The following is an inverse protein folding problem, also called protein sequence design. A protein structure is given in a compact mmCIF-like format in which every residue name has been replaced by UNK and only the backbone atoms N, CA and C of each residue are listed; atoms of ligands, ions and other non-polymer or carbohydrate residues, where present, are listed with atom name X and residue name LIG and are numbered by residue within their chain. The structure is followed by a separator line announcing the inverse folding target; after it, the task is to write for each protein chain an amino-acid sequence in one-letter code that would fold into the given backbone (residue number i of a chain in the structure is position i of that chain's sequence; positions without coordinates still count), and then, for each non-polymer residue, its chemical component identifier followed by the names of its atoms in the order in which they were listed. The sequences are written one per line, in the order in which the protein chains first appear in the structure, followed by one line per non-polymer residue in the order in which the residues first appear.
data_IF_858967457882
#
_entry.id   IF_858967457882
#
_cell.length_a   1.000
_cell.length_b   1.000
_cell.length_c   1.000
_cell.angle_alpha   90.00
_cell.angle_beta   90.00
_cell.angle_gamma   90.00
#
_symmetry.space_group_name_H-M   'P 1'
#
loop_
_entity.id
_entity.type
_entity.pdbx_description
1 polymer ?
#
# COMPACT_ATOMS: atom_id res chain seq x y z
N UNK A 1 9.29 20.11 -6.81
CA UNK A 1 9.06 18.85 -7.01
C UNK A 1 7.92 18.48 -6.23
N UNK A 2 7.88 16.90 -6.51
CA UNK A 2 6.56 16.48 -5.99
C UNK A 2 6.80 15.20 -4.57
N UNK A 3 5.85 14.26 -4.43
CA UNK A 3 6.17 13.03 -3.94
C UNK A 3 5.20 12.18 -5.24
N UNK A 4 5.72 11.50 -5.63
CA UNK A 4 4.95 10.41 -6.86
C UNK A 4 4.38 9.37 -5.89
N UNK A 5 3.42 9.02 -5.92
CA UNK A 5 2.58 7.84 -5.43
C UNK A 5 2.01 7.31 -6.66
N UNK A 6 2.46 5.76 -6.84
CA UNK A 6 1.95 4.58 -7.98
C UNK A 6 1.40 3.42 -7.35
N UNK A 7 0.18 3.53 -7.87
CA UNK A 7 -1.24 2.90 -7.08
C UNK A 7 -0.90 1.47 -8.00
N UNK A 8 -0.35 0.94 -8.02
CA UNK A 8 -0.08 -1.04 -8.16
C UNK A 8 -1.81 -1.89 -7.68
N UNK A 9 -2.52 -1.16 -7.37
CA UNK A 9 -3.43 -1.91 -7.20
C UNK A 9 -5.09 -1.57 -8.43
N UNK A 10 -4.86 0.02 -8.93
CA UNK A 10 -5.26 0.83 -9.96
C UNK A 10 -6.90 0.36 -9.62
N UNK A 11 -7.19 0.65 -8.42
CA UNK A 11 -9.08 0.97 -8.08
C UNK A 11 -9.33 -0.57 -7.95
N UNK A 12 -8.89 -1.82 -8.58
CA UNK A 12 -9.44 -3.01 -8.16
C UNK A 12 -10.00 -3.14 -6.97
N UNK A 13 -9.12 -2.82 -6.00
CA UNK A 13 -9.98 -3.22 -4.96
C UNK A 13 -9.91 -1.73 -4.02
N UNK A 14 -11.25 -1.18 -4.04
CA UNK A 14 -11.44 -0.08 -4.42
C UNK A 14 -11.18 1.38 -2.59
N UNK A 15 -11.63 0.14 -1.48
CA UNK A 15 -10.84 0.36 -0.33
C UNK A 15 -9.57 0.64 -0.33
N UNK A 16 -8.56 -0.25 -0.74
CA UNK A 16 -6.92 -0.67 -1.10
C UNK A 16 -6.44 1.19 -1.37
N UNK A 17 -6.70 1.55 -2.64
CA UNK A 17 -6.72 2.55 -3.18
C UNK A 17 -7.12 3.66 -1.88
N UNK A 18 -8.05 3.90 -2.07
CA UNK A 18 -8.90 4.64 -0.95
C UNK A 18 -8.30 4.73 0.04
N UNK A 19 -7.64 3.91 1.15
CA UNK A 19 -7.26 4.15 2.65
C UNK A 19 -5.14 4.18 2.07
N UNK A 20 -4.66 3.56 1.07
CA UNK A 20 -3.31 3.47 1.21
C UNK A 20 -3.08 4.74 0.29
N UNK A 21 -3.72 4.97 -0.86
CA UNK A 21 -2.92 5.93 -1.72
C UNK A 21 -4.01 7.73 -1.87
N UNK A 22 -5.55 7.54 -1.79
CA UNK A 22 -5.79 8.51 -1.80
C UNK A 22 -6.09 9.35 -0.28
N UNK A 23 -6.29 8.45 0.57
CA UNK A 23 -6.13 9.37 2.13
C UNK A 23 -4.37 9.93 2.26
N UNK A 24 -3.79 9.16 2.14
CA UNK A 24 -2.05 9.33 2.24
C UNK A 24 -1.84 10.55 1.38
N UNK A 25 -2.21 10.97 0.11
CA UNK A 25 -2.32 11.92 -0.88
C UNK A 25 -2.72 13.51 -0.37
N UNK A 26 -4.23 13.12 0.23
CA UNK A 26 -4.55 13.88 1.20
C UNK A 26 -3.98 14.40 2.45
N UNK A 27 -3.09 13.58 3.00
CA UNK A 27 -2.34 13.91 4.48
C UNK A 27 -1.23 14.56 4.19
N UNK A 28 -0.66 14.25 2.89
CA UNK A 28 0.71 14.88 2.37
C UNK A 28 0.63 16.04 2.39
N UNK A 29 -0.52 16.27 1.24
CA UNK A 29 -1.42 17.53 0.84
C UNK A 29 -1.20 18.85 1.73
N UNK A 30 -1.84 18.42 2.63
CA UNK A 30 -2.48 19.17 3.99
C UNK A 30 -1.10 19.65 4.91
N UNK A 31 -0.15 18.72 4.65
CA UNK A 31 1.21 19.11 5.54
C UNK A 31 2.35 19.77 3.99
N UNK A 32 1.69 19.99 3.52
CA UNK A 32 2.21 21.08 2.43
C UNK A 32 3.23 20.70 1.36
N UNK A 33 3.09 19.29 0.83
CA UNK A 33 3.44 18.91 0.10
C UNK A 33 2.90 18.51 -1.20
N UNK A 34 3.64 19.07 -2.42
CA UNK A 34 2.77 18.74 -3.47
C UNK A 34 3.18 17.00 -3.91
N UNK A 35 1.45 16.41 -4.06
CA UNK A 35 1.68 15.03 -4.07
C UNK A 35 1.31 15.07 -6.12
N UNK A 36 1.68 14.11 -6.53
CA UNK A 36 1.47 13.30 -8.06
C UNK A 36 1.03 11.55 -7.35
N UNK A 37 -0.53 11.58 -7.90
CA UNK A 37 -0.83 10.04 -7.84
C UNK A 37 -0.81 9.41 -9.16
N UNK A 38 -0.49 8.31 -9.84
CA UNK A 38 -0.79 7.90 -10.87
C UNK A 38 -0.81 6.25 -10.56
N UNK A 39 -2.09 5.64 -11.55
CA UNK A 39 -1.78 3.91 -12.11
C UNK A 39 -0.77 3.77 -12.18
N UNK A 40 -0.28 2.50 -11.97
CA UNK A 40 0.63 1.24 -12.40
C UNK A 40 0.68 1.44 -14.00
N UNK A 41 -0.41 1.33 -14.44
CA UNK A 41 -0.95 1.21 -15.60
C UNK A 41 -0.54 2.66 -16.61
N UNK A 42 -0.62 4.03 -16.11
CA UNK A 42 -0.17 5.31 -16.39
C UNK A 42 1.05 5.71 -16.05
N UNK A 43 1.82 4.60 -15.35
CA UNK A 43 3.07 5.60 -14.91
C UNK A 43 3.99 5.34 -16.10
N UNK A 44 4.78 6.27 -16.45
CA UNK A 44 6.11 6.28 -17.13
C UNK A 44 7.55 7.07 -16.25
N UNK A 45 8.47 6.72 -16.91
CA UNK A 45 9.97 6.87 -16.07
C UNK A 45 9.96 7.99 -16.00
N UNK A 46 9.53 9.18 -16.99
CA UNK A 46 9.73 10.53 -17.10
C UNK A 46 9.67 11.34 -15.40
N UNK A 47 8.05 10.46 -15.53
CA UNK A 47 7.50 10.99 -13.86
C UNK A 47 8.17 11.33 -12.46
N UNK A 48 9.07 10.33 -12.53
CA UNK A 48 10.14 9.81 -11.61
C UNK A 48 11.18 11.29 -11.42
N UNK A 49 11.42 11.95 -12.54
CA UNK A 49 12.57 12.92 -12.94
C UNK A 49 12.76 14.03 -11.89
N UNK A 50 11.36 14.59 -11.69
CA UNK A 50 10.84 15.95 -10.89
C UNK A 50 10.33 15.18 -9.34
N UNK A 51 10.04 14.03 -9.20
CA UNK A 51 9.70 13.40 -7.78
C UNK A 51 11.14 13.80 -6.46
N UNK A 52 10.72 13.95 -5.56
CA UNK A 52 11.69 13.90 -4.39
C UNK A 52 11.71 12.33 -3.63
N UNK A 53 10.34 11.87 -3.80
CA UNK A 53 10.29 10.41 -2.98
C UNK A 53 9.13 10.05 -3.58
N UNK A 54 9.21 8.63 -3.64
CA UNK A 54 8.58 7.76 -4.66
C UNK A 54 7.92 7.22 -3.72
N UNK A 55 7.09 6.38 -3.87
CA UNK A 55 6.11 5.61 -2.94
C UNK A 55 5.12 5.06 -3.84
N UNK A 56 5.43 3.43 -4.07
CA UNK A 56 4.81 2.46 -4.64
C UNK A 56 4.24 1.20 -3.93
N UNK A 57 2.71 1.43 -4.10
CA UNK A 57 1.77 0.89 -3.23
C UNK A 57 1.23 -0.32 -4.11
N UNK A 58 1.74 -1.66 -3.37
CA UNK A 58 1.13 -3.17 -3.56
C UNK A 58 1.27 -3.03 -5.18
N UNK A 59 2.66 -3.06 -5.63
CA UNK A 59 2.87 -3.67 -7.08
C UNK A 59 3.41 -4.88 -6.89
N UNK A 60 3.49 -5.94 -7.99
CA UNK A 60 4.04 -6.36 -8.15
C UNK A 60 5.35 -5.82 -8.79
N UNK A 61 7.03 -6.58 -8.81
CA UNK A 61 8.08 -6.31 -9.35
C UNK A 61 7.68 -6.29 -11.09
N UNK A 62 8.41 -5.14 -11.96
CA UNK A 62 8.09 -5.31 -13.22
C UNK A 62 9.48 -4.56 -13.68
N UNK A 63 9.93 -5.04 -15.12
CA UNK A 63 11.47 -4.43 -15.60
C UNK A 63 11.09 -2.95 -15.81
N UNK A 64 10.20 -2.35 -15.66
CA UNK A 64 9.98 -0.98 -15.70
C UNK A 64 10.16 -0.63 -14.32
N UNK A 65 9.45 -1.26 -12.99
CA UNK A 65 9.48 -0.73 -11.57
C UNK A 65 11.33 -0.71 -10.92
N UNK A 66 11.73 -2.34 -11.75
CA UNK A 66 13.12 -2.21 -11.38
C UNK A 66 14.10 -0.82 -11.85
N UNK A 67 13.93 -0.66 -13.33
CA UNK A 67 14.69 0.23 -13.92
C UNK A 67 14.27 1.39 -13.00
N UNK A 68 12.96 1.91 -12.60
CA UNK A 68 13.01 2.94 -11.53
C UNK A 68 13.73 3.19 -10.57
N UNK A 69 13.44 1.87 -9.82
CA UNK A 69 14.21 1.70 -8.42
C UNK A 69 16.04 2.11 -8.63
N UNK A 70 16.90 1.29 -9.75
CA UNK A 70 17.95 1.66 -9.89
C UNK A 70 18.28 3.27 -10.80
N UNK A 71 17.35 3.58 -11.39
CA UNK A 71 17.45 5.69 -12.13
C UNK A 71 17.44 5.99 -10.76
N UNK A 72 16.50 5.94 -9.16
CA UNK A 72 16.06 6.97 -8.43
C UNK A 72 17.81 6.49 -7.38
N UNK A 73 18.07 5.41 -7.35
CA UNK A 73 19.49 5.22 -6.15
C UNK A 73 20.28 6.19 -7.13
N UNK A 74 20.80 6.21 -8.40
CA UNK A 74 21.33 6.98 -9.17
C UNK A 74 21.52 8.29 -8.68
N UNK A 75 19.64 8.58 -8.92
CA UNK A 75 19.46 10.34 -8.29
C UNK A 75 19.64 10.54 -7.11
N UNK A 76 19.35 9.79 -6.50
CA UNK A 76 19.81 9.85 -4.63
C UNK A 76 18.03 9.88 -4.11
N UNK A 77 17.13 9.61 -5.01
CA UNK A 77 15.71 9.45 -4.57
C UNK A 77 15.19 8.58 -3.96
N UNK A 78 14.89 8.54 -2.72
CA UNK A 78 14.33 7.95 -1.83
C UNK A 78 13.10 7.14 -2.52
N UNK A 79 13.13 5.50 -2.72
CA UNK A 79 12.14 4.13 -2.69
C UNK A 79 11.40 3.77 -1.69
N UNK A 80 10.07 3.77 -1.50
CA UNK A 80 9.43 3.13 -0.81
C UNK A 80 8.06 2.18 -1.29
N UNK A 81 8.26 0.95 -0.91
CA UNK A 81 7.52 0.22 -1.12
C UNK A 81 6.57 0.08 -0.23
N UNK A 82 5.05 0.73 0.31
CA UNK A 82 3.39 1.15 0.62
C UNK A 82 3.10 -0.77 0.45
N UNK A 83 3.06 -1.70 1.48
CA UNK A 83 2.33 -2.71 1.82
C UNK A 83 1.40 -2.72 2.85
N UNK A 84 -0.17 -2.97 3.11
CA UNK A 84 -0.62 -3.61 3.91
C UNK A 84 -0.67 -4.48 4.50
N UNK A 85 -0.74 -5.82 3.59
CA UNK A 85 -0.53 -7.39 3.96
C UNK A 85 0.55 -7.75 3.87
N UNK A 86 0.50 -9.04 4.71
CA UNK A 86 1.28 -10.06 4.46
C UNK A 86 1.43 -11.08 3.18
N UNK A 87 1.80 -10.95 2.26
CA UNK A 87 1.81 -10.92 1.09
C UNK A 87 2.66 -11.13 -0.06
N UNK A 88 3.97 -10.97 0.72
CA UNK A 88 5.10 -10.33 0.07
C UNK A 88 6.30 -11.50 0.55
N UNK A 89 5.93 -12.92 1.36
CA UNK A 89 6.77 -14.01 1.62
C UNK A 89 6.00 -15.33 1.40
N UNK A 90 5.88 -16.12 1.03
CA UNK A 90 4.95 -17.30 0.85
C UNK A 90 5.37 -18.18 2.02
N UNK A 91 6.23 -18.10 3.19
CA UNK A 91 6.14 -17.96 4.60
C UNK A 91 5.15 -17.62 5.52
N UNK A 92 3.88 -16.98 5.05
CA UNK A 92 2.95 -16.38 5.63
C UNK A 92 1.41 -17.02 4.82
N UNK A 93 1.82 -16.79 3.86
CA UNK A 93 0.87 -17.25 2.85
C UNK A 93 0.32 -18.50 2.59
N UNK A 94 1.30 -19.33 2.73
CA UNK A 94 1.21 -20.84 2.86
C UNK A 94 0.13 -21.51 4.02
N UNK A 95 0.16 -20.90 5.03
CA UNK A 95 -0.72 -20.97 6.54
C UNK A 95 -1.95 -20.71 6.19
N UNK A 96 -2.57 -20.06 5.40
CA UNK A 96 -3.95 -19.74 4.76
C UNK A 96 -4.51 -21.34 4.11
N UNK A 97 -5.55 -21.09 4.63
CA UNK A 97 -6.90 -22.17 4.13
C UNK A 97 -6.84 -21.97 2.58
N UNK A 98 -6.88 -21.26 1.61
CA UNK A 98 -7.61 -20.36 1.16
C UNK A 98 -6.52 -20.83 0.27
N UNK A 99 -4.63 -20.82 -0.11
CA UNK A 99 -3.68 -21.09 -0.40
C UNK A 99 -3.33 -22.85 -0.26
N UNK A 100 -3.99 -23.38 0.74
CA UNK A 100 -3.81 -25.04 1.09
C UNK A 100 -4.73 -26.05 0.14
N UNK A 101 -6.09 -25.23 -0.55
CA UNK A 101 -7.26 -25.71 -1.44
C UNK A 101 -7.27 -25.51 -2.74
N UNK A 102 -5.89 -25.22 -3.11
CA UNK A 102 -4.92 -24.83 -4.33
C UNK A 102 -4.84 -26.00 -5.09
N UNK A 103 -4.74 -26.25 -6.44
CA UNK A 103 -4.13 -27.53 -7.19
C UNK A 103 -3.03 -26.92 -7.22
N UNK A 104 -1.74 -27.56 -8.13
CA UNK A 104 -0.62 -27.52 -7.88
C UNK A 104 -0.10 -25.69 -8.78
N UNK A 105 -0.37 -26.21 -9.80
CA UNK A 105 -0.46 -25.28 -11.22
C UNK A 105 -1.20 -23.44 -10.16
N UNK A 106 -2.20 -23.42 -9.86
CA UNK A 106 -2.97 -22.48 -8.99
C UNK A 106 -2.11 -21.79 -7.72
N UNK A 107 -1.41 -23.21 -7.06
CA UNK A 107 -0.78 -22.79 -5.99
C UNK A 107 0.87 -22.10 -6.50
N UNK A 108 1.65 -22.35 -7.49
CA UNK A 108 2.58 -22.37 -8.20
C UNK A 108 2.33 -20.47 -8.64
N UNK A 109 1.47 -19.95 -9.56
CA UNK A 109 0.60 -18.78 -9.94
C UNK A 109 0.81 -17.80 -8.70
N UNK A 110 0.40 -18.39 -7.75
CA UNK A 110 0.21 -17.43 -6.31
C UNK A 110 1.13 -17.42 -5.75
N UNK A 111 2.02 -18.04 -5.68
CA UNK A 111 3.44 -18.15 -4.80
C UNK A 111 4.21 -17.05 -6.15
N UNK A 112 4.31 -17.55 -6.95
CA UNK A 112 5.31 -16.50 -8.21
C UNK A 112 4.45 -15.04 -8.16
N UNK A 113 3.27 -14.88 -7.40
CA UNK A 113 2.81 -13.45 -7.08
C UNK A 113 3.11 -12.99 -6.30
N UNK A 114 3.35 -13.74 -4.95
CA UNK A 114 3.64 -13.29 -3.66
C UNK A 114 4.72 -12.69 -3.82
N UNK A 115 6.17 -13.69 -4.27
CA UNK A 115 7.20 -13.46 -4.52
C UNK A 115 7.65 -12.10 -5.16
N UNK A 116 6.86 -11.70 -6.17
CA UNK A 116 7.09 -11.01 -6.87
C UNK A 116 6.76 -9.91 -5.86
N UNK A 117 5.98 -9.66 -5.21
CA UNK A 117 5.47 -8.27 -4.03
C UNK A 117 7.20 -8.29 -3.01
N UNK A 118 7.86 -9.43 -2.89
CA UNK A 118 8.52 -9.58 -2.30
C UNK A 118 9.64 -9.23 -2.77
N UNK A 119 10.48 -9.47 -4.05
CA UNK A 119 11.13 -8.86 -4.74
C UNK A 119 10.80 -6.66 -5.42
N UNK A 120 10.26 -6.93 -5.09
CA UNK A 120 9.78 -5.27 -5.20
C UNK A 120 10.45 -4.59 -3.75
N UNK A 121 9.98 -5.39 -3.01
CA UNK A 121 10.38 -5.07 -1.28
C UNK A 121 11.94 -4.73 -1.40
N UNK A 122 12.53 -6.10 -1.40
CA UNK A 122 13.92 -5.86 -1.70
C UNK A 122 14.63 -4.37 -2.29
N UNK A 123 13.57 -4.06 -3.29
CA UNK A 123 14.92 -3.17 -4.35
C UNK A 123 14.33 -1.91 -4.32
N UNK A 124 13.77 -1.83 -3.20
CA UNK A 124 13.24 -0.55 -2.30
C UNK A 124 14.07 0.30 -1.54
N UNK A 125 14.06 1.57 -1.25
CA UNK A 125 15.34 1.77 0.50
C UNK A 125 14.47 1.92 1.79
N UNK A 126 13.27 1.58 1.82
CA UNK A 126 12.13 1.13 2.84
C UNK A 126 10.98 0.35 2.27
N UNK A 127 10.22 0.33 3.02
CA UNK A 127 8.87 0.03 3.44
C UNK A 127 7.79 0.75 4.07
N UNK A 128 6.77 1.42 4.12
CA UNK A 128 5.35 1.53 4.53
C UNK A 128 4.94 0.65 5.19
N UNK A 129 4.00 0.75 5.86
CA UNK A 129 2.91 -0.26 6.33
C UNK A 129 2.05 0.65 7.46
N UNK A 130 0.82 -0.30 7.67
CA UNK A 130 -0.72 0.15 8.45
C UNK A 130 -0.12 -0.48 9.72
N UNK A 131 -0.20 -1.19 10.47
CA UNK A 131 -0.18 -1.83 11.79
C UNK A 131 1.50 -2.03 12.79
N UNK A 132 1.51 -1.75 13.49
CA UNK A 132 2.51 -2.21 14.24
C UNK A 132 3.28 -3.42 13.79
N UNK A 133 2.73 -4.51 13.69
CA UNK A 133 2.57 -5.93 13.83
C UNK A 133 3.17 -6.48 12.33
N UNK A 134 2.90 -5.30 11.36
CA UNK A 134 3.39 -5.57 9.86
C UNK A 134 4.47 -4.84 9.82
N UNK A 135 4.98 -4.15 10.58
CA UNK A 135 5.94 -2.99 10.95
C UNK A 135 7.10 -3.84 11.25
N UNK A 136 6.87 -4.45 12.43
CA UNK A 136 7.61 -5.68 13.04
C UNK A 136 8.25 -6.90 12.33
N UNK A 137 7.09 -7.52 11.22
CA UNK A 137 7.15 -8.30 10.42
C UNK A 137 8.49 -8.01 9.13
N UNK A 138 8.01 -6.72 8.25
CA UNK A 138 8.68 -5.84 8.06
C UNK A 138 10.24 -5.42 8.02
N UNK A 139 10.53 -5.53 9.51
CA UNK A 139 12.11 -5.23 9.74
C UNK A 139 12.97 -6.37 9.60
N UNK A 140 12.20 -7.56 9.52
CA UNK A 140 13.00 -8.81 8.55
C UNK A 140 13.79 -8.76 7.24
N UNK A 141 12.92 -8.00 6.78
CA UNK A 141 13.07 -7.91 4.85
C UNK A 141 14.12 -6.44 4.87
N UNK A 142 13.61 -4.96 5.81
CA UNK A 142 14.28 -3.98 5.09
C UNK A 142 14.42 -3.17 6.88
N UNK A 143 15.73 -2.47 6.26
CA UNK A 143 16.03 -1.66 7.63
C UNK A 143 15.68 -0.39 7.97
N UNK A 144 14.36 0.31 7.19
CA UNK A 144 13.60 1.52 7.29
C UNK A 144 12.50 0.80 7.11
N UNK A 145 11.41 1.00 7.87
CA UNK A 145 10.10 0.55 8.16
C UNK A 145 9.47 1.78 8.95
N UNK A 146 8.33 2.61 7.65
CA UNK A 146 7.61 3.96 8.38
C UNK A 146 5.94 2.92 8.92
N UNK A 147 5.51 3.81 10.00
CA UNK A 147 4.54 3.54 10.28
C UNK A 147 3.38 4.79 9.82
N UNK A 148 2.29 4.07 8.42
CA UNK A 148 1.33 5.06 8.13
C UNK A 148 0.05 4.27 8.25
N UNK A 149 -0.85 5.00 9.28
CA UNK A 149 -2.09 4.21 10.01
C UNK A 149 -2.74 4.43 8.74
N UNK A 150 -3.76 3.75 8.35
CA UNK A 150 -5.02 4.01 7.49
C UNK A 150 -6.02 5.04 8.44
N UNK A 151 -6.16 5.93 8.08
CA UNK A 151 -7.29 7.27 8.82
C UNK A 151 -7.94 7.59 7.60
N UNK A 152 -9.25 7.92 8.30
CA UNK A 152 -10.36 8.92 7.36
C UNK A 152 -10.17 9.66 6.78
N UNK A 153 -10.37 10.18 5.34
CA UNK A 153 -10.18 11.56 5.02
C UNK A 153 -11.07 12.64 5.79
N UNK A 154 -11.24 13.61 5.09
CA UNK A 154 -12.10 14.92 5.81
C UNK A 154 -13.86 14.11 5.42
N UNK A 155 -13.55 14.08 3.92
CA UNK A 155 -14.89 13.53 3.33
C UNK A 155 -15.21 12.18 4.05
N UNK A 156 -14.48 11.69 4.46
CA UNK A 156 -15.29 10.53 4.90
C UNK A 156 -15.36 11.13 6.43
N UNK A 157 -14.90 11.54 6.95
CA UNK A 157 -15.58 12.40 8.16
C UNK A 157 -16.78 12.99 7.68
N UNK A 158 -17.01 14.17 6.94
CA UNK A 158 -17.73 15.09 6.57
C UNK A 158 -19.09 14.31 6.01
N UNK A 159 -19.01 13.03 5.33
CA UNK A 159 -20.32 11.62 5.33
C UNK A 159 -20.63 11.24 6.54
N UNK A 160 -19.78 10.86 7.28
CA UNK A 160 -19.89 9.88 8.50
C UNK A 160 -20.64 10.95 9.46
N UNK A 161 -20.44 11.71 9.79
CA UNK A 161 -20.74 12.92 10.30
C UNK A 161 -22.52 13.54 10.01
N UNK A 162 -23.00 13.34 8.96
CA UNK A 162 -24.18 13.62 8.36
C UNK A 162 -25.35 12.47 9.00
N UNK A 163 -24.67 10.95 9.58
CA UNK A 163 -25.11 9.78 9.41
C UNK A 163 -24.96 9.54 11.10
N UNK A 164 -24.17 10.24 12.01
CA UNK A 164 -24.14 10.03 13.12
C UNK A 164 -25.62 10.11 13.66
N UNK A 165 -26.45 9.41 13.73
CA UNK A 165 -27.64 8.81 14.70
C UNK A 165 -27.35 9.16 16.57
N UNK A 166 -28.25 10.29 16.95
CA UNK A 166 -27.87 10.56 18.58
C UNK A 166 -28.20 8.63 19.24
N UNK A 167 -27.77 7.41 19.85
CA UNK A 167 -27.70 6.62 19.90
C UNK A 167 -27.94 6.81 21.73
N UNK A 168 -29.31 7.86 21.84
CA UNK A 168 -29.49 8.30 23.35
C UNK A 168 -30.44 7.07 23.94
N UNK A 169 -31.17 5.96 23.03
CA UNK A 169 -31.53 4.99 23.65
C UNK A 169 -30.87 3.54 24.18
N UNK A 170 -30.89 3.32 25.11
CA UNK A 170 -29.85 2.23 25.96
C UNK A 170 -31.16 0.97 25.25
N UNK A 171 -30.10 0.41 24.19
CA UNK A 171 -30.60 -1.30 23.68
C UNK A 171 -29.69 -2.01 24.22
N UNK A 172 -30.28 -3.13 25.23
CA UNK A 172 -29.58 -4.46 25.33
C UNK A 172 -28.86 -5.15 24.10
N UNK A 173 -28.77 -4.57 22.88
CA UNK A 173 -28.26 -5.49 21.67
C UNK A 173 -27.41 -4.46 21.08
N UNK A 174 -25.99 -5.04 21.68
CA UNK A 174 -25.08 -4.68 20.49
C UNK A 174 -25.32 -5.17 18.74
N UNK A 175 -25.16 -4.32 18.11
CA UNK A 175 -24.99 -4.82 16.50
C UNK A 175 -24.00 -3.94 16.16
N UNK A 176 -23.14 -4.81 15.69
CA UNK A 176 -22.07 -5.25 15.53
C UNK A 176 -22.29 -5.40 13.42
N UNK A 177 -21.65 -4.41 12.93
CA UNK A 177 -21.48 -4.34 11.36
C UNK A 177 -20.15 -4.52 11.05
N UNK A 178 -20.17 -5.43 10.11
CA UNK A 178 -18.57 -6.06 8.69
C UNK A 178 -19.42 -5.47 7.90
N UNK A 179 -18.37 -4.42 6.89
CA UNK A 179 -18.59 -3.95 5.40
C UNK A 179 -17.40 -4.05 5.09
#
# INVERSE_FOLDING_TARGET
QYILLIDGVENIIPQCTRYRVLNKAEQLRKHGFEVKVVNLSDFQLSMAQNASYIIIYRSPISPELLRLCHLAKEYGKPVFFDIDDLVFDTVYTDQLSYTQGLNSVEKGNYDAGVRNYGYMLENCDGAITSTNQLQEELYKYQSKVLLNRNLASDDLIAISSQYIKDYSQTSDIVKIGYF
#
